data_IF_700427773692
#
_entry.id   IF_700427773692
#
_cell.length_a   1.000
_cell.length_b   1.000
_cell.length_c   1.000
_cell.angle_alpha   90.00
_cell.angle_beta   90.00
_cell.angle_gamma   90.00
#
_symmetry.space_group_name_H-M   'P 1'
#
loop_
_entity.id
_entity.type
_entity.pdbx_description
1 polymer ?
#
# COMPACT_ATOMS: atom_id res chain seq x y z
N UNK A 1 17.58 -3.42 -27.54
CA UNK A 1 17.22 -4.04 -25.80
C UNK A 1 16.26 -3.44 -25.47
N UNK A 2 15.03 -4.26 -25.53
CA UNK A 2 13.75 -3.83 -25.43
C UNK A 2 13.12 -3.48 -24.22
N UNK A 3 13.84 -1.99 -23.36
CA UNK A 3 13.43 -1.97 -22.23
C UNK A 3 11.74 -1.69 -22.18
N UNK A 4 11.05 -2.13 -22.59
CA UNK A 4 9.32 -1.93 -22.01
C UNK A 4 9.15 -2.73 -20.99
N UNK A 5 9.05 -1.95 -19.82
CA UNK A 5 8.21 -2.64 -18.76
C UNK A 5 7.20 -1.58 -17.80
N UNK A 6 6.88 -0.68 -18.51
CA UNK A 6 6.74 0.26 -18.10
C UNK A 6 5.02 0.26 -17.77
N UNK A 7 4.72 -0.88 -17.86
CA UNK A 7 2.70 -0.79 -17.85
C UNK A 7 1.83 -0.49 -16.45
N UNK A 8 2.85 -0.26 -15.72
CA UNK A 8 1.83 0.33 -13.79
C UNK A 8 3.12 0.27 -13.63
N UNK A 9 3.11 1.67 -12.39
CA UNK A 9 3.60 2.33 -11.46
C UNK A 9 3.28 1.48 -10.30
N UNK A 10 4.22 1.34 -9.52
CA UNK A 10 4.08 0.57 -8.39
C UNK A 10 4.57 1.57 -7.31
N UNK A 11 3.40 3.07 -7.47
CA UNK A 11 3.19 3.99 -6.26
C UNK A 11 1.85 4.25 -6.41
N UNK A 12 1.29 4.02 -5.12
CA UNK A 12 -0.14 4.23 -4.64
C UNK A 12 -0.13 5.23 -3.17
N UNK A 13 -1.33 6.33 -3.63
CA UNK A 13 -1.77 6.78 -2.24
C UNK A 13 -2.61 6.63 -1.74
N UNK A 14 -2.72 6.25 -0.75
CA UNK A 14 -3.42 5.76 0.73
C UNK A 14 -4.48 6.93 0.45
N UNK A 15 -6.11 6.91 0.10
CA UNK A 15 -7.51 7.68 0.80
C UNK A 15 -8.35 7.01 1.81
N UNK A 16 -9.28 7.69 2.09
CA UNK A 16 -10.22 7.09 2.95
C UNK A 16 -11.65 7.77 1.51
N UNK A 17 -12.19 6.78 1.24
CA UNK A 17 -13.78 7.03 0.99
C UNK A 17 -14.73 7.31 2.28
N UNK A 18 -15.54 8.60 1.78
CA UNK A 18 -16.97 9.09 2.51
C UNK A 18 -17.97 8.04 2.66
N UNK A 19 -18.33 7.60 1.43
CA UNK A 19 -19.67 7.53 1.25
C UNK A 19 -19.70 6.37 0.71
N UNK A 20 -18.54 4.90 0.61
CA UNK A 20 -18.20 3.93 -0.01
C UNK A 20 -17.07 3.23 0.70
N UNK A 21 -17.94 1.88 1.51
CA UNK A 21 -16.97 0.78 1.42
C UNK A 21 -17.06 0.17 0.11
N UNK A 22 -15.89 -0.80 -0.05
CA UNK A 22 -15.66 -2.04 -1.10
C UNK A 22 -14.81 -3.29 -0.47
N UNK A 23 -14.58 -3.90 -0.81
CA UNK A 23 -14.13 -4.88 -0.06
C UNK A 23 -12.78 -5.02 -0.10
N UNK A 24 -11.74 -5.51 0.82
CA UNK A 24 -10.14 -5.78 0.94
C UNK A 24 -9.94 -6.59 -0.47
N UNK A 25 -8.91 -5.84 -1.32
CA UNK A 25 -8.11 -6.94 -2.11
C UNK A 25 -7.61 -8.52 -1.67
N UNK A 26 -6.84 -8.15 0.04
CA UNK A 26 -5.79 -9.33 0.16
C UNK A 26 -7.04 -10.43 1.31
N UNK A 27 -8.27 -9.67 1.72
CA UNK A 27 -9.47 -10.87 2.26
C UNK A 27 -10.57 -10.47 2.26
N UNK A 28 -11.05 -9.67 1.65
CA UNK A 28 -12.46 -9.27 1.25
C UNK A 28 -13.24 -8.83 2.45
N UNK A 29 -12.54 -8.51 3.58
CA UNK A 29 -13.55 -7.54 4.56
C UNK A 29 -13.31 -6.45 4.07
N UNK A 30 -14.61 -5.82 4.52
CA UNK A 30 -15.37 -4.39 4.22
C UNK A 30 -14.09 -3.58 4.74
N UNK A 31 -14.26 -2.53 3.98
CA UNK A 31 -12.84 -1.42 4.23
C UNK A 31 -13.80 -0.06 3.63
N UNK A 32 -13.10 0.96 4.08
CA UNK A 32 -13.62 2.41 3.84
C UNK A 32 -11.79 2.91 2.81
N UNK A 33 -10.69 2.36 2.74
CA UNK A 33 -9.41 2.52 2.61
C UNK A 33 -9.40 2.14 1.23
N UNK A 34 -8.55 3.06 0.39
CA UNK A 34 -8.45 2.63 -1.18
C UNK A 34 -7.12 3.61 -1.59
N UNK A 35 -6.31 2.33 -2.11
CA UNK A 35 -4.97 2.72 -3.05
C UNK A 35 -5.43 3.22 -4.36
N UNK A 36 -4.42 4.18 -4.97
CA UNK A 36 -4.78 4.73 -6.11
C UNK A 36 -3.91 5.29 -6.59
N UNK A 37 -3.53 4.38 -8.11
CA UNK A 37 -2.28 5.49 -8.53
C UNK A 37 -2.30 6.72 -9.44
N UNK A 38 -1.75 7.74 -9.29
CA UNK A 38 -1.56 9.48 -9.77
C UNK A 38 -1.12 9.27 -10.95
N UNK A 39 -0.78 8.60 -11.67
CA UNK A 39 0.25 8.50 -12.69
C UNK A 39 -1.17 7.42 -13.55
N UNK A 40 -1.01 7.57 -15.09
CA UNK A 40 -1.50 6.64 -15.93
C UNK A 40 -0.57 5.31 -16.46
N UNK A 41 -0.86 4.00 -16.40
CA UNK A 41 -2.92 3.37 -16.43
C UNK A 41 -2.82 3.98 -14.97
N UNK A 42 -4.42 4.68 -15.03
CA UNK A 42 -5.01 4.61 -13.49
C UNK A 42 -5.47 3.35 -13.01
N UNK A 43 -4.83 2.95 -11.58
CA UNK A 43 -5.41 1.56 -10.95
C UNK A 43 -5.85 2.04 -9.96
N UNK A 44 -6.88 1.47 -8.99
CA UNK A 44 -7.74 1.27 -7.57
C UNK A 44 -7.92 0.15 -7.60
N UNK A 45 -8.15 0.13 -6.07
CA UNK A 45 -8.53 -0.76 -5.24
C UNK A 45 -8.53 -0.47 -3.78
N UNK A 46 -9.49 -1.29 -3.29
CA UNK A 46 -9.72 -1.00 -1.56
C UNK A 46 -8.85 -1.83 -1.06
N UNK A 47 -8.46 -1.49 0.41
CA UNK A 47 -7.58 -2.38 1.35
C UNK A 47 -7.70 -1.97 2.35
N UNK A 48 -7.57 -3.05 3.80
CA UNK A 48 -8.51 -3.03 4.93
C UNK A 48 -6.97 -2.29 5.90
N UNK A 49 -7.08 -1.73 6.88
CA UNK A 49 -6.05 -1.20 7.55
C UNK A 49 -4.93 -2.05 7.90
N UNK A 50 -5.22 -3.26 8.24
CA UNK A 50 -4.51 -4.25 8.65
C UNK A 50 -3.22 -4.63 7.61
N UNK A 51 -4.15 -4.83 6.65
CA UNK A 51 -2.98 -5.09 4.97
C UNK A 51 -2.00 -4.33 4.84
N UNK A 52 -2.40 -3.05 4.73
CA UNK A 52 -1.63 -1.38 4.71
C UNK A 52 -0.19 -1.27 5.75
N UNK A 53 -0.62 -1.46 7.22
CA UNK A 53 0.21 -1.69 8.13
C UNK A 53 1.38 -2.77 8.00
N UNK A 54 0.94 -3.88 7.43
CA UNK A 54 1.80 -5.02 6.96
C UNK A 54 2.80 -5.02 5.81
N UNK A 55 3.77 -4.87 6.61
CA UNK A 55 5.05 -5.16 5.23
C UNK A 55 5.28 -5.83 4.85
N UNK A 56 4.49 -7.18 4.48
CA UNK A 56 4.23 -7.94 3.41
C UNK A 56 3.38 -7.79 2.47
N UNK A 57 3.11 -6.74 2.66
CA UNK A 57 1.73 -6.35 1.53
C UNK A 57 2.40 -5.22 0.82
N UNK A 58 2.82 -4.03 1.74
CA UNK A 58 3.07 -2.77 1.72
C UNK A 58 3.61 -1.95 2.32
N UNK A 59 5.01 -1.04 1.24
CA UNK A 59 6.22 -0.42 2.39
C UNK A 59 5.39 0.86 2.13
N UNK A 60 5.81 2.07 3.29
CA UNK A 60 5.01 3.35 2.83
C UNK A 60 6.52 3.76 2.41
N UNK A 61 6.28 4.83 1.61
CA UNK A 61 7.29 5.79 0.61
C UNK A 61 7.35 6.65 1.43
N UNK A 62 8.97 7.15 2.31
CA UNK A 62 8.73 8.55 2.76
C UNK A 62 9.06 9.39 1.88
N UNK A 63 9.07 10.84 2.54
CA UNK A 63 9.56 11.76 1.29
C UNK A 63 10.78 12.33 1.74
N UNK A 64 11.60 13.00 1.29
CA UNK A 64 13.11 12.94 2.10
C UNK A 64 13.17 13.79 3.01
N UNK A 65 12.50 14.42 3.52
CA UNK A 65 12.32 15.33 4.48
C UNK A 65 11.98 14.42 5.70
N UNK A 66 10.47 13.53 5.52
CA UNK A 66 10.22 12.53 6.37
C UNK A 66 11.73 11.68 6.60
N UNK A 67 12.22 11.32 5.62
CA UNK A 67 13.78 10.55 5.77
C UNK A 67 14.63 11.35 6.86
N UNK A 68 14.96 12.47 6.40
CA UNK A 68 15.82 13.48 7.19
C UNK A 68 15.32 13.17 8.74
N UNK A 69 13.99 13.88 8.78
CA UNK A 69 13.43 14.08 9.93
C UNK A 69 13.69 12.29 10.88
N UNK A 70 13.34 11.36 10.78
CA UNK A 70 13.72 10.16 11.05
C UNK A 70 14.97 9.73 11.71
N UNK A 71 15.77 10.29 10.38
CA UNK A 71 17.48 9.86 10.84
C UNK A 71 18.28 10.88 12.04
N UNK A 72 17.40 12.32 11.59
CA UNK A 72 17.66 13.09 12.94
C UNK A 72 17.44 12.65 14.45
N UNK A 73 15.74 11.93 14.49
CA UNK A 73 14.81 11.72 15.71
C UNK A 73 15.90 10.25 16.02
N UNK A 74 16.38 9.13 15.58
CA UNK A 74 17.36 8.39 15.59
C UNK A 74 18.49 8.01 16.01
N UNK A 75 19.32 9.74 15.40
CA UNK A 75 20.45 10.16 16.21
C UNK A 75 20.32 10.84 17.16
N UNK A 76 19.30 11.72 17.63
CA UNK A 76 19.26 12.44 18.87
C UNK A 76 18.52 11.29 19.97
N UNK A 77 17.99 10.53 19.99
CA UNK A 77 17.65 8.88 20.84
C UNK A 77 18.66 8.32 21.03
N UNK A 78 20.21 7.93 20.03
CA UNK A 78 20.96 7.32 20.46
C UNK A 78 22.01 8.15 21.22
N UNK A 79 21.71 9.61 21.19
CA UNK A 79 22.54 10.33 21.84
C UNK A 79 21.80 10.58 23.46
N UNK A 80 20.72 10.78 23.56
CA UNK A 80 20.31 10.78 24.85
C UNK A 80 20.29 9.37 25.85
N UNK A 81 20.56 8.17 24.95
CA UNK A 81 20.73 6.91 25.50
C UNK A 81 22.08 6.94 25.89
N UNK A 82 22.62 7.00 25.00
CA UNK A 82 24.49 6.99 25.83
C UNK A 82 24.88 7.72 26.67
N UNK A 83 24.08 9.07 26.81
CA UNK A 83 23.71 10.05 27.95
C UNK A 83 23.30 9.30 29.31
N UNK A 84 22.15 8.67 29.33
CA UNK A 84 21.35 7.97 29.89
C UNK A 84 22.37 7.09 30.48
N UNK A 85 23.15 6.03 29.51
CA UNK A 85 23.82 4.91 30.03
C UNK A 85 25.69 5.48 30.76
N UNK A 86 25.46 6.92 30.53
CA UNK A 86 27.20 7.12 31.22
C UNK A 86 26.75 7.91 32.59
N UNK A 87 25.37 8.55 32.81
CA UNK A 87 24.97 9.23 34.26
C UNK A 87 24.33 7.50 34.89
N UNK A 88 23.76 6.80 34.61
CA UNK A 88 22.99 5.76 35.27
C UNK A 88 23.82 4.76 36.22
N UNK A 89 25.18 4.62 35.18
CA UNK A 89 25.85 3.12 35.60
C UNK A 89 25.32 1.90 35.40
N UNK A 90 26.30 0.71 35.40
CA UNK A 90 25.60 -0.36 34.55
C UNK A 90 24.06 -1.44 35.50
N UNK A 91 24.30 -0.50 36.66
CA UNK A 91 22.95 -1.48 37.10
C UNK A 91 21.75 -0.75 37.12
N UNK A 92 21.63 0.47 37.33
CA UNK A 92 20.20 1.36 37.15
C UNK A 92 19.86 1.55 35.36
N UNK A 93 20.60 1.07 34.80
CA UNK A 93 20.43 1.41 33.00
C UNK A 93 19.21 0.75 32.18
N UNK A 94 18.78 -0.62 32.88
CA UNK A 94 17.61 -1.13 32.54
C UNK A 94 16.51 0.05 32.71
N UNK A 95 16.84 0.25 33.74
CA UNK A 95 14.69 0.87 34.38
C UNK A 95 14.44 2.20 33.62
N UNK A 96 15.50 2.87 33.28
CA UNK A 96 15.12 4.31 32.34
C UNK A 96 15.85 3.99 30.89
N UNK A 97 15.35 3.15 30.19
CA UNK A 97 15.93 3.13 28.60
C UNK A 97 14.57 4.39 28.37
N UNK A 98 15.49 5.23 27.36
CA UNK A 98 14.42 6.05 26.24
C UNK A 98 13.42 5.46 25.74
N UNK A 99 12.50 5.93 25.37
CA UNK A 99 12.01 4.69 24.57
C UNK A 99 11.99 5.38 22.79
N UNK A 100 12.38 3.86 22.18
CA UNK A 100 12.90 3.83 20.98
C UNK A 100 11.81 4.91 20.48
N UNK A 101 11.98 5.58 19.10
CA UNK A 101 11.22 6.22 18.09
C UNK A 101 10.50 5.19 17.14
N UNK A 102 9.28 4.59 17.87
CA UNK A 102 8.55 3.58 17.42
C UNK A 102 7.95 4.08 15.43
N UNK A 103 8.55 4.14 14.42
CA UNK A 103 8.74 4.70 13.24
C UNK A 103 7.60 3.73 12.67
N UNK A 104 7.28 2.50 12.90
CA UNK A 104 6.44 1.42 12.18
C UNK A 104 5.08 1.40 12.94
N UNK A 105 4.80 1.92 13.85
CA UNK A 105 3.11 1.77 14.48
C UNK A 105 3.17 3.18 14.78
N UNK A 106 2.32 3.76 13.55
CA UNK A 106 1.65 4.03 13.15
C UNK A 106 -0.35 3.78 13.62
N UNK A 107 -0.23 3.91 14.84
CA UNK A 107 -1.38 3.57 15.82
C UNK A 107 -2.28 5.12 16.17
N UNK A 108 -1.17 6.41 15.75
CA UNK A 108 -1.73 7.65 15.20
C UNK A 108 -2.20 7.26 13.88
N UNK A 109 -3.82 7.70 14.01
CA UNK A 109 -4.23 8.08 12.94
C UNK A 109 -3.89 8.21 11.64
N UNK A 110 -3.60 7.75 10.65
CA UNK A 110 -3.41 7.33 9.62
C UNK A 110 -3.59 8.20 8.44
N UNK A 111 -3.14 9.70 8.59
CA UNK A 111 -3.97 11.01 7.78
C UNK A 111 -4.90 10.87 6.51
N UNK A 112 -5.51 10.97 6.23
CA UNK A 112 -6.96 10.15 5.88
C UNK A 112 -6.67 11.16 4.20
N UNK A 113 -5.76 12.03 4.17
CA UNK A 113 -5.84 13.65 3.30
C UNK A 113 -4.81 13.36 2.39
N UNK A 114 -4.58 12.08 1.74
CA UNK A 114 -3.93 12.01 0.80
C UNK A 114 -2.50 11.69 0.54
N UNK A 115 -1.99 12.19 2.24
CA UNK A 115 -0.34 12.01 1.92
C UNK A 115 0.50 11.20 2.27
N UNK A 116 -0.31 9.94 2.28
CA UNK A 116 0.37 8.65 2.35
C UNK A 116 0.98 8.03 1.25
N UNK A 117 1.83 7.94 0.72
CA UNK A 117 2.35 6.90 -0.48
C UNK A 117 2.82 5.60 -0.07
N UNK A 118 2.37 5.21 -0.55
CA UNK A 118 3.06 3.75 -0.63
C UNK A 118 3.44 2.62 -1.79
N UNK A 119 4.31 1.53 -1.79
CA UNK A 119 4.61 0.58 -2.88
C UNK A 119 3.94 -1.12 -2.43
N UNK A 120 3.47 -1.22 -3.41
CA UNK A 120 2.94 -2.71 -3.17
C UNK A 120 4.52 -3.64 -3.29
N UNK A 121 4.36 -4.96 -2.73
CA UNK A 121 5.49 -5.96 -2.51
C UNK A 121 5.21 -6.49 -4.28
N UNK A 122 6.29 -7.25 -4.30
CA UNK A 122 6.33 -7.64 -5.94
C UNK A 122 5.18 -8.65 -6.11
N UNK A 123 5.21 -9.01 -5.69
CA UNK A 123 3.80 -10.60 -5.55
C UNK A 123 2.52 -9.67 -6.24
N UNK A 124 2.22 -8.68 -5.08
CA UNK A 124 0.85 -7.99 -5.03
C UNK A 124 0.52 -7.31 -6.77
N UNK A 125 1.89 -6.77 -6.64
CA UNK A 125 1.77 -5.43 -7.90
C UNK A 125 1.54 -6.69 -9.41
N UNK A 126 2.26 -7.76 -9.27
CA UNK A 126 2.17 -9.04 -10.34
C UNK A 126 0.66 -9.27 -10.21
N UNK A 127 -0.13 -9.64 -9.38
CA UNK A 127 -1.60 -10.03 -9.43
C UNK A 127 -2.17 -8.56 -9.61
N UNK A 128 -2.00 -7.68 -9.44
CA UNK A 128 -2.56 -6.12 -10.33
C UNK A 128 -2.28 -6.23 -11.56
N UNK A 129 -1.45 -6.83 -11.85
CA UNK A 129 -0.98 -6.32 -13.45
C UNK A 129 -1.80 -7.61 -14.24
N UNK A 130 -1.78 -8.89 -13.27
CA UNK A 130 -2.60 -9.62 -14.32
C UNK A 130 -4.05 -9.51 -13.86
N UNK A 131 -4.81 -8.64 -13.11
CA UNK A 131 -6.16 -8.53 -12.83
C UNK A 131 -6.69 -7.55 -14.17
N UNK A 132 -5.39 -6.57 -14.00
CA UNK A 132 -5.92 -5.29 -15.99
C UNK A 132 -5.62 -5.88 -16.90
N UNK A 133 -4.59 -7.12 -17.01
CA UNK A 133 -4.42 -7.90 -18.70
C UNK A 133 -5.46 -9.00 -18.90
N UNK A 134 -6.28 -9.05 -17.89
CA UNK A 134 -7.37 -10.20 -17.60
C UNK A 134 -8.81 -9.11 -18.09
N UNK A 135 -8.87 -7.95 -17.23
CA UNK A 135 -10.09 -7.04 -17.63
C UNK A 135 -9.99 -6.27 -18.79
N UNK A 136 -9.11 -6.21 -19.62
CA UNK A 136 -8.42 -5.60 -20.93
C UNK A 136 -8.56 -6.72 -21.85
N UNK A 137 -8.94 -8.21 -21.60
CA UNK A 137 -8.73 -9.37 -22.56
C UNK A 137 -10.05 -9.74 -22.95
N UNK A 138 -10.74 -9.89 -21.41
CA UNK A 138 -12.30 -9.94 -21.42
C UNK A 138 -12.88 -8.69 -21.98
N UNK A 139 -12.81 -7.47 -22.14
CA UNK A 139 -13.19 -6.26 -23.02
C UNK A 139 -12.97 -6.48 -24.02
N UNK A 140 -12.08 -6.88 -24.72
CA UNK A 140 -11.77 -7.55 -26.12
C UNK A 140 -12.15 -8.64 -26.72
N UNK A 141 -12.73 -9.57 -25.65
CA UNK A 141 -13.59 -10.70 -26.10
C UNK A 141 -14.61 -10.53 -26.57
N UNK A 142 -15.38 -9.74 -25.40
CA UNK A 142 -16.43 -9.04 -25.21
C UNK A 142 -17.21 -8.40 -26.80
N UNK A 143 -15.64 -7.27 -27.02
CA UNK A 143 -16.04 -6.59 -28.32
C UNK A 143 -16.41 -7.60 -29.38
N UNK A 144 -15.69 -8.50 -29.81
CA UNK A 144 -15.32 -9.79 -30.81
C UNK A 144 -16.63 -10.36 -30.50
N UNK A 145 -17.51 -11.16 -29.32
CA UNK A 145 -18.29 -11.89 -29.37
C UNK A 145 -19.95 -11.24 -30.16
N UNK A 146 -19.69 -9.71 -30.01
CA UNK A 146 -20.19 -8.91 -30.50
C UNK A 146 -20.93 -8.93 -31.95
N UNK A 147 -19.79 -9.51 -32.94
CA UNK A 147 -19.73 -9.60 -34.06
C UNK A 147 -20.31 -10.47 -34.45
N UNK A 148 -20.23 -11.71 -33.68
CA UNK A 148 -20.52 -13.13 -34.07
C UNK A 148 -22.05 -13.10 -33.91
N UNK A 149 -22.62 -14.16 -34.93
CA UNK A 149 -24.30 -13.91 -34.48
C UNK A 149 -24.50 -14.96 -33.44
N UNK A 150 -25.30 -14.75 -33.11
CA UNK A 150 -26.39 -15.26 -32.12
C UNK A 150 -26.92 -16.71 -32.03
N UNK A 151 -26.11 -17.88 -32.02
CA UNK A 151 -26.93 -18.92 -31.90
C UNK A 151 -28.17 -19.16 -31.85
N UNK A 152 -28.54 -19.77 -33.25
CA UNK A 152 -30.68 -19.87 -33.08
C UNK A 152 -30.38 -21.32 -31.34
N UNK A 153 -31.10 -20.48 -30.39
CA UNK A 153 -32.21 -21.49 -29.74
C UNK A 153 -33.54 -21.92 -30.27
N UNK A 154 -32.97 -23.32 -30.19
CA UNK A 154 -34.30 -24.02 -30.09
C UNK A 154 -34.51 -24.54 -29.27
N UNK A 155 -36.13 -23.34 -29.27
CA UNK A 155 -37.15 -24.50 -28.05
C UNK A 155 -37.09 -25.84 -28.01
N UNK A 156 -37.03 -26.65 -27.49
CA UNK A 156 -37.35 -27.86 -27.44
C UNK A 156 -38.65 -27.54 -26.89
N UNK A 157 -39.86 -28.40 -28.07
CA UNK A 157 -41.37 -28.22 -27.17
C UNK A 157 -41.66 -28.96 -26.75
#
# INVERSE_FOLDING_TARGET
>A
MASNSSLFYNEYILRLANDKEGSCFVCYKPTNYFLHTSREPRDWFYVCKNHINDKSFCTRIYSEEELKSRKEAEEQWEKEREEARKKAGILNFFDKQPQKPDFNNSTGELSTNGTVKVKLQKQFMFLRIQNHKQKNDNKKAKEIMKQFPKAPRNRIG
#
